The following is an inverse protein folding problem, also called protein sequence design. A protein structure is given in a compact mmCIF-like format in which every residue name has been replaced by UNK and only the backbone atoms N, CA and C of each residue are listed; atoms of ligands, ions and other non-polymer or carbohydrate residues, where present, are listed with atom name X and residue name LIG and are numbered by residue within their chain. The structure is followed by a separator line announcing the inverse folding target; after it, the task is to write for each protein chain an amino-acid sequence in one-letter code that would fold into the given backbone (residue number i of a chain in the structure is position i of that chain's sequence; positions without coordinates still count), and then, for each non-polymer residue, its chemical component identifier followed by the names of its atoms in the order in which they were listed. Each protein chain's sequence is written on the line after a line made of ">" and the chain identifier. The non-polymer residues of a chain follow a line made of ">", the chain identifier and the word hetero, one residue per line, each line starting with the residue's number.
data_IF_534087791744
#
_entry.id   IF_534087791744
#
_cell.length_a   1.000
_cell.length_b   1.000
_cell.length_c   1.000
_cell.angle_alpha   90.00
_cell.angle_beta   90.00
_cell.angle_gamma   90.00
#
_symmetry.space_group_name_H-M   'P 1'
#
loop_
_entity.id
_entity.type
_entity.pdbx_description
1 polymer ?
#
# COMPACT_ATOMS: atom_id res chain seq x y z
N UNK A 1 11.68 2.31 -20.53
CA UNK A 1 11.71 2.40 -19.17
C UNK A 1 10.21 2.91 -18.78
N UNK A 2 9.81 2.06 -18.29
CA UNK A 2 8.54 2.74 -17.45
C UNK A 2 8.73 3.00 -15.80
N UNK A 3 7.71 3.85 -16.16
CA UNK A 3 8.31 4.93 -14.75
C UNK A 3 7.71 4.32 -13.59
N UNK A 4 6.93 2.64 -13.98
CA UNK A 4 6.76 1.69 -12.11
C UNK A 4 7.98 1.12 -11.71
N UNK A 5 8.82 0.71 -12.62
CA UNK A 5 10.37 0.56 -12.86
C UNK A 5 11.09 1.50 -11.93
N UNK A 6 10.91 2.64 -12.42
CA UNK A 6 11.94 3.75 -11.90
C UNK A 6 11.27 4.16 -10.31
N UNK A 7 9.89 4.40 -10.07
CA UNK A 7 9.37 4.06 -8.71
C UNK A 7 9.55 3.37 -7.86
N UNK A 8 10.25 2.20 -8.06
CA UNK A 8 10.22 0.91 -7.18
C UNK A 8 11.54 0.91 -6.92
N UNK A 9 12.97 0.87 -7.85
CA UNK A 9 13.80 1.30 -7.49
C UNK A 9 14.35 2.57 -6.21
N UNK A 10 13.26 3.54 -6.45
CA UNK A 10 14.00 4.68 -5.82
C UNK A 10 13.48 4.50 -4.75
N UNK A 11 12.06 3.83 -4.45
CA UNK A 11 11.86 3.16 -3.12
C UNK A 11 12.57 2.13 -2.11
N UNK A 12 13.38 1.30 -3.05
CA UNK A 12 14.23 0.44 -2.04
C UNK A 12 15.45 1.18 -1.67
N UNK A 13 16.09 1.97 -2.54
CA UNK A 13 16.95 2.99 -1.54
C UNK A 13 16.74 3.73 -0.88
N UNK A 14 15.67 4.61 -0.33
CA UNK A 14 14.97 5.49 0.60
C UNK A 14 15.66 4.38 2.31
N UNK A 15 15.50 5.36 3.18
CA UNK A 15 16.17 5.00 4.50
C UNK A 15 14.85 4.38 4.85
N UNK A 16 14.51 3.58 5.63
CA UNK A 16 13.46 2.82 6.34
C UNK A 16 12.20 3.89 6.46
N UNK A 17 12.31 4.99 6.88
CA UNK A 17 11.49 6.29 7.53
C UNK A 17 10.77 6.63 6.37
N UNK A 18 11.63 6.87 5.64
CA UNK A 18 10.85 7.77 4.00
C UNK A 18 10.26 6.90 3.21
N UNK A 19 11.10 5.25 3.36
CA UNK A 19 10.65 4.24 2.89
C UNK A 19 9.02 4.72 3.20
N UNK A 20 8.62 3.99 4.26
CA UNK A 20 7.10 4.34 5.15
C UNK A 20 6.57 5.22 4.59
N UNK A 21 6.88 6.11 4.83
CA UNK A 21 6.14 7.81 4.37
C UNK A 21 6.00 7.61 2.62
N UNK A 22 6.77 7.22 2.05
CA UNK A 22 6.55 7.04 0.36
C UNK A 22 5.14 6.07 0.07
N UNK A 23 5.23 4.82 0.94
CA UNK A 23 4.65 3.76 0.39
C UNK A 23 2.99 4.07 0.96
N UNK A 24 3.23 5.06 2.46
CA UNK A 24 1.77 5.23 2.83
C UNK A 24 1.34 6.72 1.57
N UNK A 25 1.79 7.42 1.24
CA UNK A 25 1.52 8.29 0.24
C UNK A 25 0.67 7.51 -0.93
N UNK A 26 1.34 6.33 -1.43
CA UNK A 26 0.92 5.16 -1.99
C UNK A 26 -0.30 4.20 -1.76
N UNK A 27 -0.31 4.13 -0.88
CA UNK A 27 -1.77 2.95 -0.61
C UNK A 27 -2.66 3.88 -0.08
N UNK A 28 -2.69 4.90 0.79
CA UNK A 28 -3.92 6.06 0.49
C UNK A 28 -4.39 6.74 -0.38
N UNK A 29 -3.84 6.64 -1.91
CA UNK A 29 -3.77 7.17 -3.08
C UNK A 29 -4.57 6.57 -3.93
N UNK A 30 -4.65 5.30 -3.69
CA UNK A 30 -4.89 3.90 -3.79
C UNK A 30 -6.52 3.83 -3.45
N UNK A 31 -6.52 3.78 -2.06
CA UNK A 31 -7.99 3.31 -1.31
C UNK A 31 -8.53 4.71 -1.37
N UNK A 32 -7.98 5.81 -1.29
CA UNK A 32 -9.02 6.94 -1.77
C UNK A 32 -10.03 6.64 -3.27
N UNK A 33 -9.22 6.66 -4.44
CA UNK A 33 -9.30 6.06 -5.66
C UNK A 33 -10.19 4.81 -5.61
N UNK A 34 -10.15 4.25 -5.00
CA UNK A 34 -11.32 3.07 -4.82
C UNK A 34 -12.59 3.63 -4.17
N UNK A 35 -12.59 4.47 -3.15
CA UNK A 35 -13.43 4.35 -2.13
C UNK A 35 -14.15 6.12 -2.75
N UNK A 36 -13.83 6.72 -3.96
CA UNK A 36 -13.87 7.70 -4.34
C UNK A 36 -14.15 8.99 -3.41
N UNK A 37 -13.22 9.19 -2.75
CA UNK A 37 -12.35 10.33 -2.03
C UNK A 37 -11.46 11.09 -2.63
N UNK A 38 -12.11 12.10 -2.41
CA UNK A 38 -10.87 13.63 -2.84
C UNK A 38 -9.68 13.57 -2.52
N UNK A 39 -8.59 13.92 -2.37
CA UNK A 39 -7.06 13.79 -2.22
C UNK A 39 -7.08 14.81 -1.12
N UNK A 40 -7.91 15.90 -0.94
CA UNK A 40 -8.14 16.58 0.08
C UNK A 40 -8.74 16.26 1.67
N UNK A 41 -9.42 14.70 0.89
CA UNK A 41 -10.01 14.42 2.40
C UNK A 41 -9.58 13.33 3.33
N UNK A 42 -9.23 13.34 4.57
CA UNK A 42 -8.54 12.43 5.42
C UNK A 42 -9.08 11.14 5.33
N UNK A 43 -8.43 10.26 5.36
CA UNK A 43 -8.38 8.31 5.18
C UNK A 43 -7.88 8.17 6.80
N UNK A 44 -8.82 7.21 7.54
CA UNK A 44 -8.43 7.40 8.83
C UNK A 44 -7.52 5.98 8.76
N UNK A 45 -6.04 6.13 9.47
CA UNK A 45 -5.27 5.12 9.46
C UNK A 45 -4.88 3.84 9.95
N UNK A 46 -6.03 3.86 10.88
CA UNK A 46 -6.25 3.10 12.23
C UNK A 46 -7.30 2.59 12.47
N UNK A 47 -8.41 2.93 11.42
CA UNK A 47 -9.91 2.48 11.35
C UNK A 47 -10.34 1.64 10.41
N UNK A 48 -10.78 0.17 10.29
CA UNK A 48 -10.60 -0.93 9.50
C UNK A 48 -11.60 -0.13 8.22
N UNK A 49 -10.58 -0.46 6.82
CA UNK A 49 -10.91 0.19 5.84
C UNK A 49 -12.15 -0.49 5.23
N UNK A 50 -12.62 -1.80 5.81
CA UNK A 50 -14.47 -1.73 5.99
C UNK A 50 -15.63 -1.27 6.08
N UNK A 51 -15.12 -0.66 7.19
CA UNK A 51 -16.03 0.22 7.88
C UNK A 51 -16.15 1.37 7.24
N UNK A 52 -14.95 1.66 6.47
CA UNK A 52 -14.95 3.06 5.28
C UNK A 52 -15.61 2.66 4.07
N UNK A 53 -16.31 1.56 3.93
CA UNK A 53 -16.96 1.42 2.60
C UNK A 53 -16.56 0.11 1.99
N UNK A 54 -15.03 -0.16 1.98
CA UNK A 54 -14.25 -1.02 0.81
C UNK A 54 -15.36 -2.24 1.41
N UNK A 55 -15.06 -3.13 -0.09
CA UNK A 55 -15.37 -3.99 -0.70
C UNK A 55 -14.25 -5.31 -0.12
N UNK A 56 -14.54 -6.54 -0.32
CA UNK A 56 -13.65 -7.86 -0.50
C UNK A 56 -13.08 -7.53 -1.92
N UNK A 57 -14.29 -7.23 -2.85
CA UNK A 57 -13.37 -7.50 -4.43
C UNK A 57 -12.67 -6.24 -4.46
N UNK A 58 -12.99 -5.43 -4.15
CA UNK A 58 -12.45 -4.09 -3.99
C UNK A 58 -11.01 -3.69 -3.53
N UNK A 59 -10.79 -4.74 -2.64
CA UNK A 59 -9.40 -4.91 -2.25
C UNK A 59 -8.78 -6.18 -2.46
N UNK A 60 -9.44 -6.79 -3.10
CA UNK A 60 -8.39 -8.26 -4.16
C UNK A 60 -7.77 -7.10 -5.23
N UNK A 61 -8.42 -6.00 -5.81
CA UNK A 61 -8.45 -5.56 -6.93
C UNK A 61 -7.08 -4.53 -6.40
N UNK A 62 -7.40 -3.61 -5.34
CA UNK A 62 -5.98 -2.77 -4.24
C UNK A 62 -4.64 -3.95 -4.12
N UNK A 63 -5.44 -4.78 -4.14
CA UNK A 63 -4.04 -5.85 -3.55
C UNK A 63 -2.87 -6.16 -4.65
N UNK A 64 -3.66 -6.51 -5.90
CA UNK A 64 -3.33 -6.68 -7.14
C UNK A 64 -2.43 -6.00 -7.89
N UNK A 65 -2.99 -4.47 -7.41
CA UNK A 65 -2.33 -3.29 -8.11
C UNK A 65 -1.21 -3.35 -7.28
N UNK A 66 -0.99 -2.96 -5.90
CA UNK A 66 0.44 -3.04 -5.05
C UNK A 66 1.42 -3.93 -5.20
N UNK A 67 1.25 -5.18 -5.69
CA UNK A 67 1.61 -6.23 -6.09
C UNK A 67 2.59 -5.69 -7.30
N UNK A 68 1.78 -5.31 -8.44
CA UNK A 68 2.19 -5.42 -9.71
C UNK A 68 3.46 -4.08 -9.51
N UNK A 69 2.96 -2.73 -8.38
CA UNK A 69 3.95 -1.72 -8.23
C UNK A 69 4.81 -1.96 -7.69
N UNK A 70 4.49 -2.64 -6.74
CA UNK A 70 5.59 -2.82 -5.46
C UNK A 70 6.38 -3.93 -6.05
N UNK A 71 6.38 -4.97 -6.70
CA UNK A 71 6.90 -6.43 -7.38
C UNK A 71 7.14 -7.04 -6.03
N UNK A 72 5.91 -7.49 -5.65
CA UNK A 72 6.31 -8.33 -4.12
C UNK A 72 4.81 -9.23 -4.21
N UNK A 73 4.62 -10.10 -3.72
CA UNK A 73 3.32 -10.84 -2.93
C UNK A 73 3.21 -10.02 -1.47
N UNK A 74 1.78 -9.97 -1.70
CA UNK A 74 1.42 -9.30 -0.73
C UNK A 74 0.06 -10.61 0.11
N UNK A 75 0.05 -11.42 1.29
CA UNK A 75 -0.38 -11.79 2.18
C UNK A 75 -1.75 -11.30 2.14
N UNK A 76 -2.93 -12.43 1.54
CA UNK A 76 -4.38 -12.17 1.66
C UNK A 76 -4.93 -11.91 2.95
N UNK A 77 -4.18 -12.80 4.28
CA UNK A 77 -4.61 -13.35 5.12
C UNK A 77 -4.26 -11.52 5.97
N UNK A 78 -3.24 -10.64 5.96
CA UNK A 78 -3.15 -9.73 6.42
C UNK A 78 -3.81 -8.87 5.97
N UNK A 79 -4.22 -8.73 4.98
CA UNK A 79 -5.16 -7.27 4.60
C UNK A 79 -6.57 -8.20 5.22
N UNK A 80 -6.84 -8.98 5.18
CA UNK A 80 -8.29 -8.95 5.86
C UNK A 80 -8.09 -9.65 7.64
N UNK A 81 -6.75 -9.65 8.33
CA UNK A 81 -6.66 -9.91 9.16
C UNK A 81 -6.66 -8.51 10.21
N UNK A 82 -5.96 -7.65 9.64
CA UNK A 82 -5.29 -6.39 10.30
C UNK A 82 -5.78 -5.41 9.23
N UNK A 83 -7.42 -5.43 9.12
CA UNK A 83 -7.56 -4.43 7.94
C UNK A 83 -7.50 -2.40 8.33
N UNK A 84 -6.22 -2.17 7.89
CA UNK A 84 -6.20 -1.10 8.70
C UNK A 84 -5.05 -0.77 7.61
N UNK A 85 -4.61 0.65 7.36
CA UNK A 85 -3.78 1.47 6.46
C UNK A 85 -2.65 1.11 6.73
N UNK A 86 -2.92 1.85 8.29
CA UNK A 86 -1.52 1.97 9.09
C UNK A 86 -0.82 0.44 9.21
N UNK A 87 -1.45 -0.47 9.42
CA UNK A 87 -0.82 -1.89 9.18
C UNK A 87 0.15 -2.51 8.10
N UNK A 88 -1.05 -2.00 7.10
CA UNK A 88 -1.02 -2.31 5.18
C UNK A 88 0.97 -1.40 5.17
N UNK A 89 0.42 -0.37 5.27
CA UNK A 89 1.80 0.27 5.36
C UNK A 89 2.93 -0.05 5.92
N UNK A 90 2.86 -0.14 6.97
CA UNK A 90 4.21 -0.76 7.79
C UNK A 90 4.62 -2.22 7.31
N UNK A 91 3.56 -3.15 6.88
CA UNK A 91 3.43 -4.52 6.22
C UNK A 91 4.49 -4.46 4.98
N UNK A 92 4.26 -3.65 3.95
CA UNK A 92 4.87 -3.11 2.84
C UNK A 92 6.12 -2.61 3.24
N UNK A 93 6.46 -2.13 3.75
CA UNK A 93 7.60 -1.05 4.01
C UNK A 93 8.49 -1.98 4.55
N UNK A 94 7.93 -2.98 5.34
CA UNK A 94 9.18 -4.01 6.20
C UNK A 94 9.26 -4.81 4.80
N UNK A 95 8.51 -5.07 4.00
CA UNK A 95 8.85 -6.61 3.02
C UNK A 95 10.09 -5.77 1.93
N UNK A 96 9.58 -4.49 1.80
CA UNK A 96 10.71 -3.43 0.69
C UNK A 96 11.68 -3.90 1.43
N UNK A 97 11.76 -3.41 2.67
CA UNK A 97 13.19 -3.02 3.60
C UNK A 97 14.53 -4.10 3.78
N UNK A 98 13.28 -5.04 3.45
CA UNK A 98 14.04 -6.53 3.85
C UNK A 98 13.83 -7.19 2.74
N UNK A 99 13.63 -7.03 1.56
CA UNK A 99 13.84 -7.75 0.28
C UNK A 99 15.05 -7.58 0.16
N UNK A 100 15.45 -9.13 -0.39
CA UNK A 100 16.84 -8.95 -1.08
C UNK A 100 16.78 -8.24 -2.69
N UNK A 101 17.81 -7.44 -2.70
CA UNK A 101 17.61 -6.78 -4.28
C UNK A 101 18.25 -7.90 -5.22
N UNK A 102 17.85 -8.06 -6.38
CA UNK A 102 17.77 -9.12 -7.40
C UNK A 102 18.59 -8.65 -8.57
#
# INVERSE_FOLDING_TARGET
>A
MSSTDTTLQRLRELPRNELAEEIETLVLKRFKSVLLMDESEDLPLDISYFDLGLTSLRLTEIRQNLEQLLDLSINANVLFNEPTVAYLVDYLADALATSPSR
#
